data_IF_169272976926
#
_entry.id   IF_169272976926
#
_cell.length_a   1.000
_cell.length_b   1.000
_cell.length_c   1.000
_cell.angle_alpha   90.00
_cell.angle_beta   90.00
_cell.angle_gamma   90.00
#
_symmetry.space_group_name_H-M   'P 1'
#
loop_
_entity.id
_entity.type
_entity.pdbx_description
1 polymer ?
#
# COMPACT_ATOMS: atom_id res chain seq x y z
N UNK A 1 -7.45 6.97 -15.46
CA UNK A 1 -6.63 6.60 -13.62
C UNK A 1 -6.17 7.96 -13.89
N UNK A 2 -5.17 8.73 -12.68
CA UNK A 2 -4.26 9.99 -12.98
C UNK A 2 -3.28 9.60 -13.32
N UNK A 3 -2.26 10.17 -14.06
CA UNK A 3 -0.78 9.87 -13.98
C UNK A 3 -0.19 9.86 -12.96
N UNK A 4 -0.67 10.68 -11.48
CA UNK A 4 0.05 10.62 -10.41
C UNK A 4 -0.60 9.33 -9.86
N UNK A 5 -1.92 8.98 -9.83
CA UNK A 5 -2.16 7.64 -9.21
C UNK A 5 -1.49 6.26 -9.76
N UNK A 6 -1.00 6.27 -11.08
CA UNK A 6 -0.20 5.48 -11.65
C UNK A 6 0.85 5.65 -11.03
N UNK A 7 1.90 6.23 -11.25
CA UNK A 7 2.90 6.50 -10.28
C UNK A 7 2.72 5.83 -8.56
N UNK A 8 1.79 6.01 -7.93
CA UNK A 8 1.76 5.42 -6.84
C UNK A 8 1.93 3.99 -6.43
N UNK A 9 0.68 3.77 -7.32
CA UNK A 9 0.72 2.17 -7.38
C UNK A 9 1.82 1.33 -7.86
N UNK A 10 2.62 1.67 -8.66
CA UNK A 10 4.07 1.31 -9.41
C UNK A 10 5.03 1.51 -8.47
N UNK A 11 5.08 2.82 -7.56
CA UNK A 11 6.03 2.49 -6.63
C UNK A 11 5.65 1.60 -5.26
N UNK A 12 4.21 1.70 -5.43
CA UNK A 12 3.95 0.84 -4.02
C UNK A 12 4.25 -0.30 -3.64
N UNK A 13 3.54 -1.26 -5.15
CA UNK A 13 4.16 -2.82 -5.64
C UNK A 13 5.15 -2.59 -5.55
N UNK A 14 6.37 -1.96 -5.99
CA UNK A 14 7.29 -2.30 -6.72
C UNK A 14 7.89 -2.01 -4.90
N UNK A 15 8.23 -1.39 -4.37
CA UNK A 15 8.67 -1.39 -3.09
C UNK A 15 8.22 -2.45 -2.01
N UNK A 16 6.86 -2.64 -2.17
CA UNK A 16 5.92 -3.97 -1.26
C UNK A 16 7.15 -5.44 -1.69
N UNK A 17 7.15 -5.32 -3.26
CA UNK A 17 8.00 -6.82 -3.84
C UNK A 17 8.91 -7.11 -3.59
N UNK A 18 9.98 -5.88 -3.17
CA UNK A 18 11.38 -5.58 -2.77
C UNK A 18 11.22 -6.42 -1.57
N UNK A 19 10.58 -5.34 -0.70
CA UNK A 19 10.47 -6.04 0.50
C UNK A 19 10.16 -7.15 1.12
N UNK A 20 9.50 -7.88 0.25
CA UNK A 20 8.72 -9.61 0.55
C UNK A 20 9.88 -10.52 -0.36
N UNK A 21 10.40 -9.93 -1.26
CA UNK A 21 11.58 -10.42 -2.03
C UNK A 21 13.00 -10.67 -1.09
N UNK A 22 13.24 -9.87 -0.39
CA UNK A 22 14.32 -9.77 0.65
C UNK A 22 13.85 -10.17 2.00
N UNK A 23 12.93 -9.70 2.43
CA UNK A 23 12.92 -10.08 3.90
C UNK A 23 11.82 -11.63 4.25
N UNK A 24 10.72 -11.70 3.70
CA UNK A 24 9.63 -12.54 3.88
C UNK A 24 9.03 -11.96 4.71
N UNK A 25 9.02 -10.37 5.08
CA UNK A 25 7.97 -9.93 5.98
C UNK A 25 7.35 -8.76 5.41
N UNK A 26 6.48 -8.49 5.47
CA UNK A 26 5.82 -7.46 5.39
C UNK A 26 5.30 -6.52 6.36
N UNK A 27 5.61 -4.76 6.32
CA UNK A 27 5.42 -3.81 7.06
C UNK A 27 4.84 -3.05 6.59
N UNK A 28 3.65 -2.18 6.86
CA UNK A 28 2.27 -1.36 6.46
C UNK A 28 3.25 0.03 6.11
N UNK A 29 3.33 0.18 5.38
CA UNK A 29 4.29 1.83 4.42
C UNK A 29 3.32 2.50 3.85
N UNK A 30 3.65 4.14 3.51
CA UNK A 30 2.93 4.84 2.82
C UNK A 30 3.82 5.57 1.45
N UNK A 31 3.00 5.58 0.58
CA UNK A 31 4.04 6.66 -0.24
C UNK A 31 3.29 8.23 -0.74
N UNK A 32 3.73 8.74 -1.30
CA UNK A 32 2.79 10.45 -1.47
C UNK A 32 3.30 11.44 -2.50
N UNK A 33 2.58 11.78 -3.49
CA UNK A 33 2.94 12.95 -4.16
C UNK A 33 3.10 14.21 -3.66
N UNK A 34 4.29 14.55 -4.13
CA UNK A 34 4.38 16.20 -3.41
C UNK A 34 4.01 16.97 -4.51
N UNK A 35 3.72 18.62 -4.13
CA UNK A 35 2.99 19.61 -4.76
C UNK A 35 3.50 19.51 -6.45
N UNK A 36 5.10 19.23 -6.50
CA UNK A 36 5.26 19.40 -8.04
C UNK A 36 5.14 17.90 -8.83
N UNK A 37 4.67 16.59 -8.10
CA UNK A 37 4.71 15.28 -8.86
C UNK A 37 5.23 14.50 -8.85
N UNK A 38 6.10 14.50 -7.83
CA UNK A 38 7.33 13.41 -7.45
C UNK A 38 6.89 12.56 -5.96
N UNK A 39 7.07 11.24 -6.43
CA UNK A 39 6.30 10.14 -5.48
C UNK A 39 7.67 10.33 -3.79
N UNK A 40 7.25 10.17 -2.89
CA UNK A 40 8.25 9.67 -2.08
C UNK A 40 7.72 8.42 -0.98
N UNK A 41 8.61 7.78 -0.44
CA UNK A 41 8.12 7.20 0.48
C UNK A 41 8.06 7.38 1.78
N UNK A 42 7.18 6.71 2.46
CA UNK A 42 6.86 7.45 4.24
C UNK A 42 6.77 6.34 4.72
N UNK A 43 7.66 5.77 6.06
CA UNK A 43 7.57 4.83 7.15
C UNK A 43 7.62 5.75 8.12
N UNK A 44 6.72 3.97 8.63
CA UNK A 44 6.80 4.80 9.89
C UNK A 44 7.63 4.24 10.82
N UNK A 45 8.53 5.01 11.53
CA UNK A 45 9.46 4.58 12.45
C UNK A 45 8.99 3.99 13.81
N UNK A 46 9.09 2.94 14.13
CA UNK A 46 9.65 2.17 15.60
C UNK A 46 10.48 1.64 15.95
N UNK A 47 10.16 1.54 17.27
CA UNK A 47 11.31 0.55 18.14
C UNK A 47 10.73 -0.53 17.96
N UNK A 48 12.04 -1.71 17.24
CA UNK A 48 11.79 -2.91 16.93
C UNK A 48 11.40 -4.14 18.30
N UNK A 49 11.32 -3.52 19.64
CA UNK A 49 11.26 -4.14 20.98
C UNK A 49 9.89 -3.64 20.61
N UNK A 50 9.30 -2.79 20.38
CA UNK A 50 7.84 -2.05 20.74
C UNK A 50 6.68 -2.10 19.35
N UNK A 51 6.97 -3.17 18.61
CA UNK A 51 6.59 -2.78 17.26
C UNK A 51 5.03 -2.48 16.92
N UNK A 52 4.40 -1.46 17.21
CA UNK A 52 2.63 -1.49 16.90
C UNK A 52 2.28 -2.43 15.86
N UNK A 53 1.02 -2.64 15.82
CA UNK A 53 0.36 -3.59 15.44
C UNK A 53 -0.24 -2.50 14.01
N UNK A 54 -0.66 -3.29 13.10
CA UNK A 54 -0.59 -2.99 11.67
C UNK A 54 -1.69 -1.38 11.62
N UNK A 55 -2.68 -2.24 11.81
CA UNK A 55 -4.23 -0.90 12.30
C UNK A 55 -3.55 0.16 13.03
N UNK A 56 -2.55 0.39 13.95
CA UNK A 56 -2.18 1.73 14.59
C UNK A 56 -1.07 1.96 13.93
N UNK A 57 -0.78 1.60 12.97
CA UNK A 57 0.78 2.28 11.78
C UNK A 57 -0.22 3.07 10.86
N UNK A 58 -1.63 2.29 10.30
CA UNK A 58 -1.90 2.52 9.12
C UNK A 58 -2.97 3.85 9.91
N UNK A 59 -3.23 4.13 10.95
CA UNK A 59 -4.11 5.07 11.84
C UNK A 59 -3.42 6.29 11.34
N UNK A 60 -1.90 5.82 12.18
CA UNK A 60 -1.04 7.60 12.19
C UNK A 60 -0.96 7.90 10.71
N UNK A 61 -0.25 6.53 9.74
CA UNK A 61 0.07 7.22 8.50
C UNK A 61 -0.85 7.72 7.86
N UNK A 62 -2.40 7.14 7.98
CA UNK A 62 -3.71 7.78 7.43
C UNK A 62 -3.79 9.28 7.83
N UNK A 63 -3.61 9.47 9.51
CA UNK A 63 -3.64 10.79 9.63
C UNK A 63 -2.90 11.84 9.53
N UNK A 64 -1.45 11.58 9.11
CA UNK A 64 -0.64 11.98 8.96
C UNK A 64 -0.51 12.90 7.41
N UNK A 65 -0.93 11.83 6.63
CA UNK A 65 -1.43 12.00 5.02
C UNK A 65 -2.26 12.89 4.88
N UNK A 66 -3.27 12.69 5.45
CA UNK A 66 -4.68 13.46 5.36
C UNK A 66 -4.42 14.85 5.80
N UNK A 67 -3.75 14.73 6.80
CA UNK A 67 -3.32 16.51 7.20
C UNK A 67 -2.73 17.14 6.84
N UNK A 68 -1.81 16.58 5.84
CA UNK A 68 -0.40 17.15 5.04
C UNK A 68 -1.33 17.22 3.55
N UNK A 69 -2.47 16.44 3.06
CA UNK A 69 -3.01 16.56 2.18
C UNK A 69 -3.98 17.99 2.08
N UNK A 70 -4.70 18.16 3.14
CA UNK A 70 -5.75 18.69 3.85
C UNK A 70 -4.84 20.55 4.23
N UNK A 71 -3.46 20.35 4.32
CA UNK A 71 -2.60 21.91 4.23
C UNK A 71 -2.26 22.05 3.00
N UNK A 72 -1.97 21.26 1.90
CA UNK A 72 -2.09 21.55 0.47
C UNK A 72 -0.38 20.71 0.66
N UNK A 73 -0.27 20.45 1.20
CA UNK A 73 1.52 19.76 1.20
C UNK A 73 2.00 19.15 0.14
N UNK A 74 0.61 18.06 0.09
CA UNK A 74 0.74 16.79 -0.44
C UNK A 74 -0.43 16.87 -1.76
N UNK A 75 -0.23 16.17 -2.72
CA UNK A 75 -1.23 16.08 -3.87
C UNK A 75 -2.08 14.58 -3.59
N UNK A 76 -1.45 13.32 -3.25
CA UNK A 76 -2.09 12.45 -2.77
C UNK A 76 -1.33 11.24 -2.08
N UNK A 77 -1.60 10.06 -1.81
CA UNK A 77 -1.12 9.32 -1.24
C UNK A 77 -1.65 8.26 -1.23
N UNK A 78 -0.62 7.05 -1.01
CA UNK A 78 -0.74 5.86 -1.21
C UNK A 78 -0.95 4.89 0.46
N UNK A 79 -1.68 4.03 0.75
CA UNK A 79 -1.62 3.17 1.83
C UNK A 79 -1.40 1.68 1.69
N UNK A 80 0.08 0.94 1.52
CA UNK A 80 0.36 -0.06 1.30
C UNK A 80 0.41 -0.96 2.93
N UNK A 81 0.39 -2.08 2.89
CA UNK A 81 -0.56 -3.14 3.76
C UNK A 81 -0.80 -4.69 3.60
N UNK A 82 -0.34 -5.42 3.83
CA UNK A 82 -0.90 -6.71 4.12
C UNK A 82 -1.91 -7.12 4.26
N UNK A 83 -2.74 -7.85 3.49
CA UNK A 83 -4.49 -8.02 4.09
C UNK A 83 -4.72 -9.49 3.13
N UNK A 84 -5.84 -10.32 3.80
CA UNK A 84 -6.10 -11.55 3.72
C UNK A 84 -7.98 -10.85 2.63
N UNK A 85 -7.93 -11.51 1.10
CA UNK A 85 -9.10 -11.35 0.93
C UNK A 85 -9.61 -12.77 0.43
N UNK A 86 -10.61 -12.04 0.13
CA UNK A 86 -11.62 -13.57 -0.31
C UNK A 86 -13.00 -13.08 -1.33
N UNK A 87 -12.53 -13.61 -2.54
CA UNK A 87 -13.48 -12.61 -3.46
C UNK A 87 -14.35 -13.38 -3.90
N UNK A 88 -14.89 -14.73 -3.29
CA UNK A 88 -16.07 -15.05 -3.26
C UNK A 88 -16.62 -16.04 -2.11
N UNK A 89 -18.05 -16.35 -1.61
CA UNK A 89 -18.09 -17.33 -0.76
C UNK A 89 -17.54 -18.35 -0.70
N UNK A 90 -16.49 -19.26 -1.81
CA UNK A 90 -16.13 -20.55 -2.08
C UNK A 90 -15.01 -20.64 -2.44
N UNK A 91 -14.59 -19.67 -3.01
CA UNK A 91 -12.48 -18.97 -2.93
C UNK A 91 -12.07 -19.51 -1.81
N UNK A 92 -10.68 -19.65 -2.05
CA UNK A 92 -9.73 -19.89 -0.69
C UNK A 92 -9.51 -17.94 -0.74
N UNK A 93 -9.15 -18.07 0.40
CA UNK A 93 -8.36 -16.85 1.56
C UNK A 93 -7.67 -16.19 0.81
N UNK A 94 -6.57 -15.27 0.68
CA UNK A 94 -5.18 -15.50 0.18
C UNK A 94 -5.01 -14.03 0.47
N UNK A 95 -3.31 -13.85 0.71
CA UNK A 95 -2.93 -12.97 1.22
C UNK A 95 -2.43 -11.85 0.14
N UNK A 96 -2.76 -10.70 0.49
CA UNK A 96 -2.28 -9.70 -0.15
C UNK A 96 -1.95 -8.34 -0.24
N UNK A 97 -0.86 -7.34 -1.31
CA UNK A 97 -0.34 -6.76 -0.94
C UNK A 97 -1.61 -5.68 -0.97
N UNK A 98 -2.17 -4.97 0.01
CA UNK A 98 -3.13 -3.94 -1.02
C UNK A 98 -3.11 -2.28 -0.48
N UNK A 99 -2.94 -1.77 -1.55
CA UNK A 99 -2.86 -0.14 -1.27
C UNK A 99 -4.54 0.59 -1.82
N UNK A 100 -4.56 1.44 -0.70
CA UNK A 100 -5.53 2.18 -0.40
C UNK A 100 -4.96 3.54 -1.15
N UNK A 101 -6.24 4.41 -1.80
CA UNK A 101 -4.99 5.34 -2.40
C UNK A 101 -6.37 6.47 -2.54
N UNK A 102 -5.56 7.80 -1.85
CA UNK A 102 -6.45 9.51 -2.59
C UNK A 102 -5.53 10.40 -3.35
N UNK A 103 -6.41 11.05 -3.99
CA UNK A 103 -6.19 12.00 -4.66
C UNK A 103 -6.61 13.22 -4.27
N UNK A 104 -5.93 14.49 -4.62
CA UNK A 104 -6.95 15.53 -4.92
C UNK A 104 -8.02 16.30 -6.15
N UNK A 105 -7.17 15.00 -7.12
CA UNK A 105 -8.01 15.65 -8.16
C UNK A 105 -9.18 14.11 -8.91
N UNK A 106 -8.81 13.35 -7.85
CA UNK A 106 -9.13 11.91 -8.65
C UNK A 106 -9.85 11.42 -7.51
N UNK A 107 -11.26 11.22 -7.47
CA UNK A 107 -12.40 10.45 -6.80
C UNK A 107 -12.43 8.95 -6.98
N UNK A 108 -12.93 8.26 -6.01
CA UNK A 108 -13.64 6.89 -6.54
C UNK A 108 -12.40 6.12 -6.63
N UNK A 109 -11.30 6.53 -6.61
CA UNK A 109 -10.43 5.07 -6.84
C UNK A 109 -10.26 4.08 -6.15
N UNK A 110 -10.15 2.97 -7.10
CA UNK A 110 -9.87 1.80 -6.37
C UNK A 110 -9.24 1.11 -5.49
N UNK A 111 -9.73 0.26 -4.49
CA UNK A 111 -8.48 -0.07 -4.06
C UNK A 111 -7.58 -1.27 -4.72
N UNK A 112 -6.32 -1.43 -4.60
CA UNK A 112 -5.72 -2.20 -5.92
C UNK A 112 -4.63 -3.44 -4.94
N UNK A 113 -4.93 -4.86 -5.16
CA UNK A 113 -4.88 -5.91 -5.01
C UNK A 113 -3.38 -6.40 -5.36
N UNK A 114 -2.89 -7.08 -4.78
CA UNK A 114 -1.77 -8.97 -5.30
C UNK A 114 -1.11 -9.37 -4.49
N UNK A 115 -2.06 -10.20 -4.96
CA UNK A 115 -2.23 -11.62 -3.93
C UNK A 115 -0.62 -12.20 -3.73
N UNK A 116 -0.17 -12.42 -3.48
CA UNK A 116 1.02 -13.42 -3.16
C UNK A 116 1.15 -14.61 -2.41
N UNK A 117 2.20 -15.89 -2.46
CA UNK A 117 2.96 -16.76 -2.16
C UNK A 117 3.89 -17.21 -1.88
N UNK A 118 4.11 -17.30 -0.50
CA UNK A 118 6.00 -17.31 -0.19
C UNK A 118 5.65 -19.39 0.00
N UNK A 119 6.52 -19.46 -1.48
CA UNK A 119 6.54 -21.41 -1.88
C UNK A 119 7.66 -22.05 -0.57
N UNK A 120 7.77 -23.43 -1.03
CA UNK A 120 9.01 -24.30 -0.01
C UNK A 120 10.11 -23.96 -0.06
N UNK A 121 10.71 -23.11 -0.87
CA UNK A 121 12.13 -22.48 -1.42
C UNK A 121 12.17 -21.21 -0.66
N UNK A 122 11.40 -20.94 0.08
CA UNK A 122 11.33 -19.18 0.20
C UNK A 122 11.48 -18.69 -1.46
N UNK A 123 10.77 -18.61 -2.62
CA UNK A 123 10.18 -17.55 -2.98
C UNK A 123 9.26 -16.98 -3.02
N UNK A 124 9.11 -15.98 -3.75
CA UNK A 124 7.73 -14.88 -3.47
C UNK A 124 7.10 -14.93 -5.14
N UNK A 125 5.62 -15.83 -4.77
CA UNK A 125 5.28 -15.52 -6.66
C UNK A 125 3.94 -14.75 -6.43
N UNK A 126 3.87 -13.36 -6.86
CA UNK A 126 3.25 -12.35 -7.47
C UNK A 126 2.37 -12.74 -8.51
N UNK A 127 0.69 -13.09 -7.96
CA UNK A 127 -0.15 -13.02 -9.14
C UNK A 127 0.15 -11.29 -9.74
N UNK A 128 -1.11 -11.46 -10.66
CA UNK A 128 -1.68 -9.68 -11.20
C UNK A 128 -1.98 -9.17 -10.28
N UNK A 129 -1.81 -7.47 -10.69
CA UNK A 129 -2.63 -6.94 -9.73
C UNK A 129 -4.11 -6.61 -10.41
N UNK A 130 -4.84 -6.41 -9.38
CA UNK A 130 -6.07 -5.88 -10.05
C UNK A 130 -6.80 -5.22 -9.03
N UNK A 131 -7.75 -4.24 -9.35
CA UNK A 131 -8.47 -3.48 -8.79
C UNK A 131 -10.08 -3.27 -8.43
N UNK A 132 -10.59 -3.04 -7.23
CA UNK A 132 -11.68 -3.29 -6.65
C UNK A 132 -12.29 -2.06 -6.52
N UNK A 133 -13.84 -2.06 -7.15
CA UNK A 133 -14.29 -0.64 -6.61
C UNK A 133 -14.76 -0.55 -4.99
N UNK A 134 -15.05 0.52 -4.61
CA UNK A 134 -15.48 0.85 -3.52
C UNK A 134 -17.28 0.59 -3.36
#
# INVERSE_FOLDING_TARGET
MHPEVEKLIDHSFEYAQELLVDTKEFYPFGAFIDTIGNVHPLEFEFDAKNMPKVGAVLESLSKYCETEMSENKMKGYALTFESIIKLDENSKEKTCITLKIKHSEENDIPDFYQAFEINEAGEVDFEPVFGVKK
#
